data_IF_887093272079
#
_entry.id   IF_887093272079
#
_cell.length_a   1.000
_cell.length_b   1.000
_cell.length_c   1.000
_cell.angle_alpha   90.00
_cell.angle_beta   90.00
_cell.angle_gamma   90.00
#
_symmetry.space_group_name_H-M   'P 1'
#
loop_
_entity.id
_entity.type
_entity.pdbx_description
1 polymer ?
#
# COMPACT_ATOMS: atom_id res chain seq x y z
N UNK A 1 -4.70 4.79 8.47
CA UNK A 1 -3.73 5.38 7.92
C UNK A 1 -3.60 7.14 7.90
N UNK A 2 -2.34 6.82 8.64
CA UNK A 2 -1.84 8.33 8.75
C UNK A 2 -1.53 8.60 6.64
N UNK A 3 -1.61 9.99 6.72
CA UNK A 3 -1.13 10.45 5.79
C UNK A 3 0.31 10.13 4.69
N UNK A 4 1.13 10.54 6.21
CA UNK A 4 2.36 9.97 6.10
C UNK A 4 3.11 8.71 6.05
N UNK A 5 1.48 7.49 6.18
CA UNK A 5 1.99 6.11 5.88
C UNK A 5 2.95 5.36 6.62
N UNK A 6 2.99 6.04 7.92
CA UNK A 6 4.17 5.45 8.98
C UNK A 6 3.76 4.51 9.47
N UNK A 7 2.61 3.62 9.71
CA UNK A 7 2.32 2.18 10.33
C UNK A 7 2.87 2.38 11.57
N UNK A 8 1.94 3.16 12.32
CA UNK A 8 2.08 3.67 14.00
C UNK A 8 0.97 4.22 14.25
N UNK A 9 0.47 3.98 15.38
CA UNK A 9 -0.58 4.64 16.08
C UNK A 9 -0.14 4.69 17.69
N UNK A 10 -0.76 5.59 18.34
CA UNK A 10 -0.89 5.90 19.64
C UNK A 10 -2.31 5.73 20.40
N UNK A 11 -3.11 4.61 19.70
CA UNK A 11 -4.31 4.17 20.52
C UNK A 11 -3.12 3.00 21.39
N UNK A 12 -4.06 2.28 22.23
CA UNK A 12 -3.89 1.49 23.16
C UNK A 12 -3.70 0.14 22.12
N UNK A 13 -3.09 -0.88 21.84
CA UNK A 13 -2.91 -1.78 21.15
C UNK A 13 -3.14 -3.31 22.44
N UNK A 14 -3.95 -4.40 22.37
CA UNK A 14 -3.85 -5.61 23.26
C UNK A 14 -2.13 -5.67 24.05
N UNK A 15 -2.28 -5.76 25.38
CA UNK A 15 -1.22 -5.60 26.48
C UNK A 15 -1.24 -7.14 27.14
N UNK A 16 -1.69 -8.44 26.59
CA UNK A 16 -1.67 -9.23 27.22
C UNK A 16 -0.45 -10.67 26.74
N UNK A 17 0.00 -10.79 27.78
CA UNK A 17 0.93 -11.86 27.78
C UNK A 17 -0.07 -13.08 27.46
N UNK A 18 -1.29 -13.15 27.82
CA UNK A 18 -2.48 -13.96 27.78
C UNK A 18 -3.57 -13.14 27.56
N UNK A 19 -3.78 -13.02 26.77
CA UNK A 19 -5.15 -12.42 26.12
C UNK A 19 -5.77 -13.61 25.57
N UNK A 20 -7.28 -13.71 26.16
CA UNK A 20 -8.09 -14.81 25.63
C UNK A 20 -8.33 -14.03 24.46
N UNK A 21 -7.80 -14.98 23.56
CA UNK A 21 -8.01 -14.77 21.84
C UNK A 21 -9.01 -15.63 21.49
N UNK A 22 -10.23 -14.94 21.19
CA UNK A 22 -11.15 -15.76 20.17
C UNK A 22 -11.04 -15.69 18.55
N UNK A 23 -10.60 -16.26 18.35
CA UNK A 23 -10.62 -16.90 16.57
C UNK A 23 -12.07 -17.21 16.23
N UNK A 24 -12.24 -16.25 15.20
CA UNK A 24 -13.39 -16.66 13.96
C UNK A 24 -12.79 -16.71 12.93
N UNK A 25 -13.59 -17.61 12.05
CA UNK A 25 -12.56 -17.75 10.11
C UNK A 25 -13.85 -17.69 9.68
N UNK A 26 -14.02 -16.58 8.14
CA UNK A 26 -15.18 -16.31 7.18
C UNK A 26 -14.57 -17.14 5.86
N UNK A 27 -14.94 -18.07 5.27
CA UNK A 27 -14.43 -18.29 3.85
C UNK A 27 -15.17 -17.11 2.87
N UNK A 28 -14.20 -16.72 2.32
CA UNK A 28 -14.73 -15.73 1.66
C UNK A 28 -14.35 -16.52 0.08
N UNK A 29 -15.12 -15.80 -1.08
CA UNK A 29 -14.67 -16.27 -2.16
C UNK A 29 -13.97 -15.64 -3.03
N UNK A 30 -13.00 -14.44 -2.45
CA UNK A 30 -12.41 -13.46 -3.12
C UNK A 30 -11.23 -13.32 -1.90
N UNK A 31 -10.22 -12.85 -2.23
CA UNK A 31 -8.71 -12.59 -1.70
C UNK A 31 -9.26 -11.02 -1.26
N UNK A 32 -8.96 -11.18 0.64
CA UNK A 32 -9.60 -10.13 1.49
C UNK A 32 -8.24 -9.31 1.17
N UNK A 33 -8.51 -7.99 1.10
CA UNK A 33 -7.28 -7.30 1.46
C UNK A 33 -5.95 -6.93 3.26
N UNK A 34 -5.08 -6.59 2.87
CA UNK A 34 -4.29 -7.10 4.17
C UNK A 34 -4.81 -6.37 4.82
N UNK A 35 -5.62 -4.75 4.50
CA UNK A 35 -5.97 -4.29 5.80
C UNK A 35 -7.85 -3.88 5.80
N UNK A 36 -7.73 -3.82 7.18
CA UNK A 36 -9.12 -3.77 7.53
C UNK A 36 -9.54 -2.25 7.86
N UNK A 37 -10.62 -1.77 8.02
CA UNK A 37 -10.36 -0.18 8.33
C UNK A 37 -11.87 -0.90 9.36
N UNK A 38 -11.55 1.08 10.48
CA UNK A 38 -12.95 0.56 11.01
C UNK A 38 -13.56 2.12 11.23
N UNK A 39 -14.59 2.34 10.70
CA UNK A 39 -15.52 3.65 10.64
C UNK A 39 -15.51 4.14 12.17
N UNK A 40 -16.24 4.98 12.26
CA UNK A 40 -16.36 5.82 13.46
C UNK A 40 -17.36 5.09 14.30
N UNK A 41 -18.72 4.29 13.86
CA UNK A 41 -19.40 3.39 14.14
C UNK A 41 -19.00 2.24 14.95
N UNK A 42 -17.71 1.72 14.96
CA UNK A 42 -17.18 0.62 15.37
C UNK A 42 -17.27 -0.11 14.46
N UNK A 43 -17.76 -0.36 13.01
CA UNK A 43 -17.59 -1.46 12.08
C UNK A 43 -16.16 -1.76 11.12
N UNK A 44 -16.35 -3.06 11.16
CA UNK A 44 -15.31 -3.31 10.31
C UNK A 44 -15.53 -3.14 8.91
N UNK A 45 -14.65 -2.80 8.17
CA UNK A 45 -14.69 -2.15 7.08
C UNK A 45 -13.75 -3.33 5.95
N UNK A 46 -14.21 -3.88 5.26
CA UNK A 46 -13.06 -5.10 4.87
C UNK A 46 -13.34 -4.85 3.33
N UNK A 47 -12.36 -3.98 2.50
CA UNK A 47 -12.19 -4.19 1.19
C UNK A 47 -11.63 -5.97 0.78
N UNK A 48 -12.25 -6.22 -1.00
CA UNK A 48 -11.89 -7.63 -0.98
C UNK A 48 -11.64 -7.30 -2.67
N UNK A 49 -11.33 -7.96 -3.19
CA UNK A 49 -10.84 -7.80 -4.78
C UNK A 49 -12.18 -8.00 -5.80
N UNK A 50 -13.42 -8.76 -4.89
CA UNK A 50 -14.67 -8.88 -5.28
C UNK A 50 -15.75 -7.87 -4.97
N UNK A 51 -15.37 -7.03 -4.12
CA UNK A 51 -16.37 -5.97 -3.76
C UNK A 51 -15.87 -5.03 -2.07
N UNK A 52 -16.52 -4.74 -1.16
CA UNK A 52 -16.26 -4.40 0.14
C UNK A 52 -17.21 -5.07 1.15
N UNK A 53 -17.35 -5.73 2.16
CA UNK A 53 -18.18 -5.93 3.11
C UNK A 53 -17.85 -5.05 4.25
N UNK A 54 -19.03 -4.71 5.27
CA UNK A 54 -19.10 -4.15 6.58
C UNK A 54 -19.57 -5.02 7.61
N UNK A 55 -18.93 -5.43 8.11
CA UNK A 55 -18.75 -6.64 9.53
C UNK A 55 -19.12 -6.16 10.87
N UNK A 56 -19.97 -6.26 11.28
CA UNK A 56 -19.75 -6.32 13.56
C UNK A 56 -18.81 -7.85 13.40
N UNK A 57 -17.36 -6.68 14.13
CA UNK A 57 -16.50 -7.96 15.00
C UNK A 57 -17.29 -8.04 16.20
N UNK A 58 -17.73 -7.68 17.04
CA UNK A 58 -18.40 -7.41 18.93
C UNK A 58 -19.80 -8.26 18.93
N UNK A 59 -20.52 -8.57 17.61
CA UNK A 59 -21.33 -10.66 17.71
C UNK A 59 -20.62 -11.41 17.64
N UNK A 60 -21.37 -12.51 18.56
CA UNK A 60 -20.77 -13.32 18.78
C UNK A 60 -20.04 -14.56 17.90
N UNK A 61 -20.72 -14.26 16.57
CA UNK A 61 -20.32 -14.88 15.16
C UNK A 61 -19.70 -13.36 14.49
N UNK A 62 -19.17 -13.30 14.11
CA UNK A 62 -19.02 -12.27 12.82
C UNK A 62 -19.35 -12.15 12.04
N UNK A 63 -20.50 -10.70 11.61
CA UNK A 63 -21.92 -11.20 11.02
C UNK A 63 -21.64 -10.27 9.83
N UNK A 64 -21.85 -10.08 8.29
CA UNK A 64 -21.88 -9.12 7.57
C UNK A 64 -22.89 -8.54 7.63
N UNK A 65 -22.90 -7.25 7.77
CA UNK A 65 -24.06 -5.80 7.75
C UNK A 65 -24.53 -5.70 6.24
N UNK A 66 -23.44 -5.79 5.73
CA UNK A 66 -23.59 -5.31 4.28
C UNK A 66 -22.35 -5.77 3.14
N UNK A 67 -22.66 -5.30 1.67
CA UNK A 67 -21.57 -5.72 0.99
C UNK A 67 -21.97 -4.67 -0.21
N UNK A 68 -20.68 -4.26 -1.07
CA UNK A 68 -20.54 -3.55 -2.24
C UNK A 68 -20.20 -5.09 -3.11
N UNK A 69 -20.72 -4.72 -4.31
CA UNK A 69 -19.93 -5.57 -4.88
C UNK A 69 -20.66 -5.06 -6.81
N UNK A 70 -18.61 -4.65 -7.60
CA UNK A 70 -18.99 -4.58 -8.63
C UNK A 70 -20.19 -5.25 -9.56
N UNK A 71 -20.19 -6.18 -9.50
CA UNK A 71 -21.07 -7.19 -10.40
C UNK A 71 -22.39 -7.00 -10.14
N UNK A 72 -22.99 -6.63 -8.70
CA UNK A 72 -24.06 -6.49 -8.38
C UNK A 72 -24.77 -4.53 -8.67
N UNK A 73 -23.64 -4.06 -8.48
CA UNK A 73 -23.86 -2.39 -8.96
C UNK A 73 -24.04 -1.82 -10.29
N UNK A 74 -23.15 -2.24 -11.16
CA UNK A 74 -22.43 -2.46 -12.62
C UNK A 74 -22.55 -3.13 -13.29
N UNK A 75 -22.65 -4.74 -13.25
CA UNK A 75 -22.95 -5.36 -14.13
C UNK A 75 -21.29 -6.05 -14.06
N UNK A 76 -20.28 -5.39 -13.27
CA UNK A 76 -19.43 -6.12 -12.95
C UNK A 76 -18.39 -5.15 -14.06
N UNK A 77 -16.78 -6.07 -14.74
CA UNK A 77 -16.11 -5.71 -15.55
C UNK A 77 -14.95 -5.15 -14.91
N UNK A 78 -14.53 -4.74 -13.26
CA UNK A 78 -13.38 -4.05 -13.12
C UNK A 78 -13.73 -4.89 -11.62
N UNK A 79 -12.64 -4.72 -10.74
CA UNK A 79 -12.15 -4.77 -9.38
C UNK A 79 -11.63 -4.17 -8.66
N UNK A 80 -12.31 -4.11 -7.54
CA UNK A 80 -11.53 -2.69 -6.35
C UNK A 80 -9.93 -3.32 -6.36
N UNK A 81 -9.67 -2.22 -6.38
CA UNK A 81 -8.01 -1.92 -5.66
C UNK A 81 -7.76 -2.12 -4.55
N UNK A 82 -8.06 -3.26 -3.52
CA UNK A 82 -8.20 -3.56 -2.45
C UNK A 82 -7.51 -2.98 -1.42
N UNK A 83 -6.31 -3.09 -1.33
CA UNK A 83 -5.18 -2.92 -0.79
C UNK A 83 -4.85 -1.44 -0.69
N UNK A 84 -5.51 -0.31 -1.53
CA UNK A 84 -5.34 0.80 -1.99
C UNK A 84 -6.64 1.67 -1.70
N UNK A 85 -7.62 1.02 -1.05
CA UNK A 85 -8.73 1.25 0.10
C UNK A 85 -8.63 1.99 0.89
N UNK A 86 -9.41 2.92 1.66
CA UNK A 86 -9.26 3.42 2.92
C UNK A 86 -10.86 4.37 3.24
N UNK A 87 -10.86 4.65 4.56
CA UNK A 87 -12.17 5.73 4.95
C UNK A 87 -11.54 7.30 4.64
N UNK A 88 -12.67 8.10 4.39
CA UNK A 88 -12.15 9.18 4.69
C UNK A 88 -12.83 9.50 6.17
N UNK A 89 -12.79 11.31 6.21
CA UNK A 89 -13.40 11.61 7.44
C UNK A 89 -14.82 11.73 8.11
N UNK A 90 -15.37 11.35 6.68
CA UNK A 90 -16.99 11.14 6.86
C UNK A 90 -17.23 9.54 6.56
N UNK A 91 -16.27 8.65 6.90
CA UNK A 91 -16.63 7.17 6.53
C UNK A 91 -17.56 6.73 4.93
N UNK A 92 -16.96 8.19 4.66
CA UNK A 92 -16.55 7.26 2.98
C UNK A 92 -15.81 6.56 2.86
N UNK A 93 -15.86 5.37 1.62
CA UNK A 93 -15.12 4.58 1.59
C UNK A 93 -14.65 4.77 0.04
N UNK A 94 -13.33 5.37 -0.07
CA UNK A 94 -12.58 5.94 -0.80
C UNK A 94 -11.35 4.73 -1.69
N UNK A 95 -11.89 4.02 -3.13
CA UNK A 95 -11.42 3.11 -3.54
C UNK A 95 -11.30 3.24 -4.97
N UNK A 96 -9.89 3.06 -5.66
CA UNK A 96 -9.47 2.89 -6.84
C UNK A 96 -9.81 1.42 -7.65
N UNK A 97 -10.10 1.94 -8.75
CA UNK A 97 -10.75 0.36 -9.70
C UNK A 97 -9.85 0.05 -10.67
N UNK A 98 -9.69 -1.16 -11.29
CA UNK A 98 -9.20 -1.80 -12.55
C UNK A 98 -9.56 -1.12 -13.51
N UNK A 99 -10.80 -0.64 -13.77
CA UNK A 99 -11.08 0.11 -15.31
C UNK A 99 -10.82 1.97 -15.11
N UNK A 100 -9.82 2.27 -13.83
CA UNK A 100 -9.19 3.31 -13.98
C UNK A 100 -10.47 4.61 -13.93
N UNK A 101 -11.18 3.91 -12.63
CA UNK A 101 -12.40 4.95 -12.06
C UNK A 101 -11.69 5.08 -10.20
N UNK A 102 -12.42 6.61 -9.70
CA UNK A 102 -11.98 6.50 -8.14
C UNK A 102 -13.58 6.63 -8.17
N UNK A 103 -13.88 6.00 -6.85
CA UNK A 103 -15.31 5.74 -6.06
C UNK A 103 -15.11 6.22 -4.69
N UNK A 104 -16.27 6.99 -4.23
CA UNK A 104 -16.50 6.99 -3.08
C UNK A 104 -18.04 6.24 -2.56
N UNK A 105 -17.95 5.41 -1.73
CA UNK A 105 -19.27 4.74 -1.57
C UNK A 105 -19.14 5.43 -0.15
N UNK A 106 -20.87 5.91 0.45
CA UNK A 106 -21.43 5.77 1.64
C UNK A 106 -22.21 4.37 1.85
N UNK A 107 -21.61 3.64 3.21
CA UNK A 107 -22.52 2.29 3.19
C UNK A 107 -23.11 2.55 4.74
N UNK A 108 -23.18 3.97 5.45
CA UNK A 108 -24.02 4.47 6.44
C UNK A 108 -24.75 5.55 6.52
N UNK A 109 -25.87 5.65 7.07
CA UNK A 109 -26.59 6.37 7.61
C UNK A 109 -26.00 7.75 8.57
N UNK A 110 -26.03 8.53 8.78
CA UNK A 110 -26.39 9.41 9.82
C UNK A 110 -26.43 8.75 11.45
N UNK A 111 -27.12 7.81 11.29
CA UNK A 111 -27.16 7.32 12.91
C UNK A 111 -26.15 5.67 12.74
N UNK A 112 -25.57 5.72 11.74
CA UNK A 112 -24.40 4.60 11.69
C UNK A 112 -25.06 3.00 11.45
N UNK A 113 -26.21 3.21 10.54
CA UNK A 113 -27.55 2.08 10.38
C UNK A 113 -26.68 1.90 8.87
N UNK A 114 -26.10 0.63 8.23
CA UNK A 114 -25.57 -0.20 7.30
C UNK A 114 -26.52 -0.03 6.34
N UNK A 115 -26.76 0.58 5.19
CA UNK A 115 -27.57 0.90 4.11
C UNK A 115 -27.87 -0.36 3.72
N UNK A 116 -29.17 -0.73 3.28
CA UNK A 116 -29.29 -1.82 2.30
C UNK A 116 -28.66 -1.76 1.07
N UNK A 117 -28.35 -1.10 0.52
CA UNK A 117 -27.27 -0.49 -1.04
C UNK A 117 -26.46 0.09 -0.02
N UNK A 118 -25.46 -0.15 -0.95
CA UNK A 118 -24.19 1.56 -1.11
C UNK A 118 -24.75 2.12 -2.07
N UNK A 119 -24.51 3.72 -1.48
CA UNK A 119 -24.68 4.87 -2.44
C UNK A 119 -23.37 5.11 -3.23
N UNK A 120 -23.23 5.33 -4.39
CA UNK A 120 -22.04 5.55 -5.12
C UNK A 120 -22.07 7.51 -4.83
N UNK A 121 -21.38 8.04 -4.10
CA UNK A 121 -21.35 9.53 -3.76
C UNK A 121 -20.49 10.42 -4.49
N UNK A 122 -19.47 9.30 -5.30
CA UNK A 122 -18.36 9.81 -6.44
C UNK A 122 -17.97 8.69 -7.23
N UNK A 123 -17.98 8.94 -8.51
CA UNK A 123 -17.47 8.14 -9.63
C UNK A 123 -17.03 9.12 -10.79
N UNK A 124 -14.96 9.23 -10.43
CA UNK A 124 -14.53 9.95 -11.52
C UNK A 124 -14.16 8.99 -12.47
N UNK A 125 -14.17 9.10 -13.75
CA UNK A 125 -13.12 8.27 -14.54
C UNK A 125 -12.04 9.16 -15.11
N UNK A 126 -10.64 8.88 -14.21
CA UNK A 126 -9.86 8.92 -14.49
C UNK A 126 -8.84 9.07 -16.37
N UNK A 127 -8.92 7.74 -17.21
CA UNK A 127 -8.46 7.19 -18.23
C UNK A 127 -8.52 8.93 -18.96
N UNK A 128 -9.95 9.48 -19.31
CA UNK A 128 -9.75 10.31 -20.59
C UNK A 128 -9.03 11.54 -20.21
N UNK A 129 -8.61 12.00 -19.28
CA UNK A 129 -7.54 12.77 -18.83
C UNK A 129 -6.29 12.42 -19.06
N UNK A 130 -6.45 11.01 -18.63
CA UNK A 130 -4.29 10.59 -18.95
C UNK A 130 -4.02 10.52 -20.35
N UNK A 131 -5.14 9.55 -21.23
CA UNK A 131 -5.04 9.67 -22.42
C UNK A 131 -4.90 10.82 -23.38
N UNK A 132 -5.74 11.91 -22.73
CA UNK A 132 -5.41 12.99 -23.14
C UNK A 132 -3.92 14.06 -23.06
N UNK A 133 -3.31 13.76 -21.56
CA UNK A 133 -2.24 14.19 -21.42
C UNK A 133 -1.10 13.60 -22.01
N UNK A 134 -1.05 12.15 -22.13
CA UNK A 134 -0.56 10.89 -23.19
C UNK A 134 -0.53 11.52 -24.46
N UNK A 135 -1.41 11.75 -24.88
CA UNK A 135 -1.53 11.62 -26.68
C UNK A 135 -1.55 10.08 -27.07
N UNK A 136 -2.07 9.05 -26.15
CA UNK A 136 -2.24 7.89 -26.56
C UNK A 136 -2.92 7.63 -25.57
N UNK A 137 -3.22 6.10 -25.87
CA UNK A 137 -3.68 5.22 -24.67
C UNK A 137 -3.10 4.68 -23.37
N UNK A 138 -3.86 5.26 -22.58
CA UNK A 138 -3.14 4.97 -21.57
C UNK A 138 -3.03 3.27 -21.10
N UNK A 139 -1.98 2.61 -20.86
CA UNK A 139 -2.03 0.72 -20.62
C UNK A 139 -1.77 0.28 -19.39
N UNK A 140 -1.56 1.24 -18.02
CA UNK A 140 -1.82 0.73 -16.92
C UNK A 140 -3.29 0.89 -16.21
N UNK A 141 -3.33 0.52 -15.47
CA UNK A 141 -4.86 0.46 -14.32
C UNK A 141 -4.07 1.61 -13.08
N UNK A 142 -5.28 2.39 -12.62
CA UNK A 142 -5.73 3.06 -11.30
C UNK A 142 -5.04 2.06 -10.54
N UNK A 143 -3.96 2.52 -9.39
CA UNK A 143 -3.44 1.33 -8.83
C UNK A 143 -4.17 2.01 -6.63
N UNK A 144 -3.63 3.10 -6.65
CA UNK A 144 -3.50 3.92 -5.49
C UNK A 144 -4.25 5.88 -5.53
N UNK A 145 -4.53 5.68 -4.63
CA UNK A 145 -5.17 7.34 -4.40
C UNK A 145 -5.05 7.39 -2.93
N UNK A 146 -4.78 8.93 -2.59
CA UNK A 146 -4.82 9.31 -1.25
C UNK A 146 -5.19 10.98 -1.29
N UNK A 147 -5.67 11.44 -0.12
CA UNK A 147 -6.03 13.01 -0.11
C UNK A 147 -4.77 13.35 1.01
N UNK A 148 -4.70 14.41 -0.27
CA UNK A 148 -3.43 15.74 0.11
C UNK A 148 -4.01 16.35 1.53
N UNK A 149 -3.43 17.16 2.00
CA UNK A 149 -3.83 17.94 3.14
C UNK A 149 -4.85 19.66 2.55
N UNK A 150 -4.67 19.60 1.35
CA UNK A 150 -5.97 20.44 0.82
C UNK A 150 -7.06 20.35 0.16
N UNK A 151 -7.08 18.90 0.57
CA UNK A 151 -8.40 18.16 -0.22
C UNK A 151 -8.15 17.35 -1.08
N UNK A 152 -7.25 17.38 -2.23
CA UNK A 152 -7.15 17.14 -3.54
C UNK A 152 -6.81 15.29 -3.50
N UNK A 153 -7.24 14.72 -4.00
CA UNK A 153 -7.25 13.45 -4.38
C UNK A 153 -5.79 12.79 -5.40
N UNK A 154 -4.93 12.81 -5.00
CA UNK A 154 -3.91 11.75 -5.98
C UNK A 154 -3.92 10.71 -6.19
N UNK A 155 -3.93 10.09 -7.38
CA UNK A 155 -3.75 9.15 -7.75
C UNK A 155 -2.60 8.40 -8.86
N UNK A 156 -2.67 7.01 -8.60
CA UNK A 156 -0.89 6.65 -9.20
C UNK A 156 -1.54 5.59 -10.00
N UNK A 157 -1.27 5.16 -10.84
CA UNK A 157 -1.19 4.26 -12.05
C UNK A 157 -0.19 3.00 -12.01
N UNK A 158 -0.17 1.77 -12.12
CA UNK A 158 0.62 1.01 -11.69
C UNK A 158 0.36 -0.49 -11.66
N UNK A 159 1.10 -1.52 -11.02
CA UNK A 159 0.74 -2.50 -10.35
C UNK A 159 2.41 -3.53 -10.42
N UNK A 160 2.23 -4.44 -9.53
CA UNK A 160 3.33 -5.59 -9.26
C UNK A 160 4.24 -5.78 -10.66
N UNK A 161 3.71 -5.60 -11.80
CA UNK A 161 4.06 -6.05 -12.93
C UNK A 161 4.36 -4.97 -14.31
N UNK A 162 5.24 -4.18 -13.30
CA UNK A 162 5.67 -3.10 -14.39
C UNK A 162 7.02 -3.07 -14.77
N UNK A 163 7.25 -4.34 -15.74
CA UNK A 163 8.95 -3.84 -16.09
C UNK A 163 9.36 -2.99 -17.28
N UNK A 164 10.20 -2.03 -16.91
CA UNK A 164 10.75 -1.44 -17.97
C UNK A 164 10.59 -1.98 -19.65
N UNK A 165 10.95 -3.09 -20.01
CA UNK A 165 10.94 -3.34 -21.25
C UNK A 165 9.68 -3.82 -21.54
N UNK A 166 8.52 -3.66 -20.98
CA UNK A 166 7.50 -3.97 -21.48
C UNK A 166 6.59 -2.84 -21.84
N UNK A 167 7.43 -1.41 -21.89
CA UNK A 167 6.96 -0.30 -22.48
C UNK A 167 5.18 -0.06 -21.95
N UNK A 168 4.70 -0.29 -21.14
CA UNK A 168 3.80 -0.26 -20.31
C UNK A 168 3.63 1.75 -19.88
N UNK A 169 2.34 2.41 -20.33
CA UNK A 169 2.34 3.91 -20.22
C UNK A 169 1.70 3.89 -19.05
N UNK A 170 1.89 5.28 -18.04
CA UNK A 170 1.34 5.17 -17.11
C UNK A 170 0.98 6.48 -16.37
N UNK A 171 0.63 7.40 -15.51
CA UNK A 171 0.42 8.58 -14.82
C UNK A 171 0.44 8.53 -13.46
N UNK A 172 0.67 9.40 -13.39
CA UNK A 172 0.67 10.32 -11.54
C UNK A 172 -0.30 11.61 -11.81
N UNK A 173 -1.27 11.86 -10.87
CA UNK A 173 -1.90 12.35 -10.94
C UNK A 173 -2.94 12.88 -9.82
N UNK A 174 -3.49 14.39 -9.95
CA UNK A 174 -4.96 14.33 -8.88
C UNK A 174 -5.73 14.86 -9.27
N UNK A 175 -7.00 14.98 -8.73
CA UNK A 175 -8.50 15.40 -8.82
C UNK A 175 -8.47 16.16 -8.03
N UNK A 176 -8.69 17.17 -8.39
CA UNK A 176 -8.73 18.85 -7.53
C UNK A 176 -10.12 18.68 -6.77
N UNK A 177 -9.87 19.32 -5.13
CA UNK A 177 -11.10 19.21 -4.39
C UNK A 177 -11.92 19.98 -4.60
N UNK A 178 -12.12 20.85 -5.19
CA UNK A 178 -12.93 21.40 -5.85
C UNK A 178 -14.19 21.13 -6.54
N UNK A 179 -13.67 19.76 -7.35
CA UNK A 179 -14.52 19.09 -8.05
C UNK A 179 -14.97 17.97 -7.31
N UNK A 180 -14.40 17.23 -6.43
CA UNK A 180 -14.57 16.63 -5.62
C UNK A 180 -15.93 17.01 -4.95
N UNK A 181 -15.96 18.18 -4.02
CA UNK A 181 -16.91 19.13 -3.63
C UNK A 181 -17.81 19.31 -4.35
N UNK A 182 -18.10 19.74 -5.50
CA UNK A 182 -19.09 20.01 -6.19
C UNK A 182 -19.49 18.78 -6.54
N UNK A 183 -19.24 18.02 -6.81
CA UNK A 183 -19.83 16.29 -6.83
C UNK A 183 -20.13 15.55 -5.82
N UNK A 184 -20.04 16.23 -4.87
CA UNK A 184 -20.65 15.76 -2.90
C UNK A 184 -22.01 16.45 -3.24
N UNK A 185 -21.91 17.78 -2.99
CA UNK A 185 -22.57 18.48 -3.13
C UNK A 185 -24.08 18.19 -4.27
N UNK A 186 -23.60 17.29 -5.29
CA UNK A 186 -24.74 16.88 -6.03
C UNK A 186 -24.94 18.16 -7.29
N UNK A 187 -23.36 18.74 -7.28
CA UNK A 187 -23.40 19.72 -8.53
C UNK A 187 -22.59 18.91 -9.75
N UNK A 188 -22.40 19.70 -11.02
CA UNK A 188 -21.56 19.05 -12.29
C UNK A 188 -20.31 19.37 -12.07
N UNK A 189 -19.03 18.73 -12.22
CA UNK A 189 -17.63 19.28 -12.51
C UNK A 189 -17.02 18.76 -13.65
N UNK A 190 -16.56 19.92 -14.33
CA UNK A 190 -15.92 19.75 -15.60
C UNK A 190 -14.55 18.95 -15.31
N UNK A 191 -14.43 17.64 -15.60
CA UNK A 191 -13.45 16.63 -15.03
C UNK A 191 -12.20 17.16 -16.16
N UNK A 192 -12.49 17.72 -17.13
CA UNK A 192 -11.45 18.12 -18.21
C UNK A 192 -10.52 19.02 -17.89
N UNK A 193 -11.08 19.76 -16.74
CA UNK A 193 -10.69 20.80 -15.56
C UNK A 193 -9.81 20.56 -14.72
N UNK A 194 -10.62 19.66 -13.91
CA UNK A 194 -10.64 19.19 -12.67
C UNK A 194 -9.32 18.03 -12.62
N UNK A 195 -9.39 17.27 -13.61
CA UNK A 195 -7.99 15.80 -13.77
C UNK A 195 -6.63 16.28 -14.35
N UNK A 196 -5.57 16.55 -13.24
CA UNK A 196 -3.98 17.17 -13.54
C UNK A 196 -3.60 15.44 -13.61
N UNK A 197 -2.79 16.07 -14.47
CA UNK A 197 -1.72 14.78 -14.97
C UNK A 197 -0.26 14.60 -15.85
N UNK A 198 0.59 14.17 -13.99
CA UNK A 198 1.60 13.69 -15.34
C UNK A 198 2.21 12.56 -15.71
N UNK A 199 2.61 12.53 -17.00
CA UNK A 199 3.01 10.95 -18.08
C UNK A 199 4.46 11.03 -17.25
N UNK A 200 4.03 9.39 -17.42
CA UNK A 200 5.13 8.65 -16.71
C UNK A 200 6.48 8.29 -17.81
N UNK A 201 7.51 7.71 -17.81
CA UNK A 201 8.38 6.98 -18.88
C UNK A 201 7.40 5.74 -19.33
N UNK A 202 8.02 5.44 -20.19
CA UNK A 202 7.71 3.93 -20.89
C UNK A 202 8.73 3.35 -19.91
N UNK A 203 7.31 1.98 -19.25
CA UNK A 203 8.17 1.05 -18.55
C UNK A 203 8.06 1.29 -16.83
N UNK A 204 7.46 2.52 -16.56
CA UNK A 204 7.72 2.90 -15.58
C UNK A 204 5.97 3.09 -14.70
N UNK A 205 6.12 3.05 -13.54
CA UNK A 205 4.69 2.95 -12.92
C UNK A 205 4.66 3.33 -11.25
N UNK A 206 3.79 3.32 -10.78
CA UNK A 206 4.12 2.88 -9.08
C UNK A 206 3.43 1.59 -8.72
N UNK A 207 4.34 1.28 -8.00
CA UNK A 207 4.20 -0.82 -7.57
C UNK A 207 3.29 -0.18 -5.87
N UNK A 208 2.90 0.51 -5.23
CA UNK A 208 2.28 0.63 -4.38
C UNK A 208 1.54 1.78 -3.77
N UNK A 209 1.20 2.27 -2.35
CA UNK A 209 0.53 3.36 -2.14
C UNK A 209 0.83 4.41 -2.02
N UNK A 210 0.73 5.66 -2.11
CA UNK A 210 0.72 7.26 -1.83
C UNK A 210 1.05 7.36 -0.82
N UNK A 211 1.70 8.25 -0.28
CA UNK A 211 2.34 8.80 0.69
C UNK A 211 1.83 10.46 0.64
N UNK A 212 1.08 11.35 1.72
CA UNK A 212 0.79 12.76 1.60
C UNK A 212 1.35 13.80 3.04
N UNK A 213 2.05 14.50 2.41
CA UNK A 213 2.39 15.68 3.52
C UNK A 213 1.77 17.34 3.16
N UNK A 214 2.14 17.72 4.48
CA UNK A 214 2.02 19.31 3.88
C UNK A 214 3.02 19.92 2.37
N UNK A 215 3.98 19.57 2.15
CA UNK A 215 4.42 19.47 1.43
C UNK A 215 4.33 19.22 -0.49
N UNK A 216 3.08 17.79 -0.48
CA UNK A 216 2.80 17.71 -1.47
C UNK A 216 2.69 15.72 -1.30
N UNK A 217 2.37 15.15 -2.70
CA UNK A 217 2.42 13.72 -2.44
C UNK A 217 3.88 13.35 -3.13
N UNK A 218 4.21 12.22 -2.21
CA UNK A 218 5.09 11.26 -2.67
C UNK A 218 4.90 9.94 -3.02
N UNK A 219 5.13 9.88 -3.86
CA UNK A 219 5.26 8.15 -4.98
C UNK A 219 6.41 7.81 -5.34
N UNK A 220 6.41 6.51 -4.73
CA UNK A 220 7.23 5.70 -5.32
C UNK A 220 7.08 4.47 -6.55
N UNK A 221 7.66 5.04 -7.49
CA UNK A 221 7.38 4.37 -9.17
C UNK A 221 8.44 2.91 -9.01
N UNK A 222 8.75 2.02 -10.35
CA UNK A 222 9.70 1.24 -10.13
C UNK A 222 11.15 1.63 -10.29
N UNK A 223 11.52 3.24 -10.66
CA UNK A 223 12.42 3.96 -11.11
C UNK A 223 13.12 4.78 -10.37
N UNK A 224 11.74 5.48 -9.39
CA UNK A 224 11.75 6.83 -9.44
C UNK A 224 10.71 7.08 -8.03
N UNK A 225 11.48 7.72 -6.68
CA UNK A 225 10.49 8.68 -6.24
C UNK A 225 10.26 9.88 -6.43
N UNK A 226 9.54 10.48 -6.14
CA UNK A 226 8.39 11.95 -6.58
C UNK A 226 8.22 12.58 -5.53
N UNK A 227 8.28 13.74 -5.33
CA UNK A 227 7.37 14.51 -4.55
C UNK A 227 6.68 15.65 -5.62
N UNK A 228 5.76 15.54 -5.67
CA UNK A 228 4.27 16.28 -6.37
C UNK A 228 3.75 17.42 -5.66
N UNK A 229 3.08 18.11 -6.40
CA UNK A 229 2.34 19.51 -5.48
C UNK A 229 1.62 19.73 -7.29
N UNK A 230 0.06 19.85 -6.31
CA UNK A 230 -1.40 20.37 -6.58
C UNK A 230 -0.84 21.76 -6.82
N UNK A 231 -1.04 22.00 -8.03
CA UNK A 231 -0.41 23.67 -8.56
C UNK A 231 -1.46 24.13 -9.62
N UNK A 232 -1.25 25.09 -10.65
CA UNK A 232 -2.21 24.70 -12.07
C UNK A 232 -1.82 23.45 -12.77
N UNK A 233 -1.45 22.54 -12.46
CA UNK A 233 -1.23 21.59 -12.79
C UNK A 233 -0.55 20.42 -11.69
N UNK A 234 0.00 19.30 -12.24
CA UNK A 234 0.98 18.41 -11.59
C UNK A 234 2.68 19.43 -11.34
N UNK A 235 3.15 19.82 -10.43
CA UNK A 235 4.47 20.53 -10.46
C UNK A 235 5.11 19.13 -9.37
N UNK A 236 6.24 18.58 -10.49
CA UNK A 236 7.23 18.04 -9.91
C UNK A 236 8.52 18.80 -9.18
N UNK A 237 8.54 18.65 -7.70
CA UNK A 237 9.53 19.41 -6.94
C UNK A 237 10.56 19.00 -7.03
N UNK A 238 10.83 17.66 -6.70
CA UNK A 238 12.28 16.58 -7.62
C UNK A 238 11.56 15.02 -7.84
N UNK A 239 12.54 15.04 -8.35
CA UNK A 239 12.60 13.56 -8.71
C UNK A 239 13.81 12.61 -9.22
N UNK A 240 13.67 11.97 -7.69
CA UNK A 240 14.68 10.76 -7.41
C UNK A 240 14.96 9.54 -7.65
N UNK A 241 16.29 9.88 -8.98
CA UNK A 241 16.34 7.88 -9.35
C UNK A 241 16.93 6.98 -7.99
N UNK A 242 16.74 5.26 -7.98
CA UNK A 242 16.81 4.75 -6.77
C UNK A 242 17.12 3.09 -8.07
N UNK A 243 18.46 2.56 -7.13
CA UNK A 243 19.07 1.54 -7.94
C UNK A 243 17.74 0.48 -7.14
N UNK A 244 17.42 -0.63 -7.97
CA UNK A 244 16.49 -1.66 -7.79
C UNK A 244 16.98 -2.81 -8.87
N UNK A 245 17.13 -4.28 -8.59
CA UNK A 245 17.27 -5.41 -8.92
C UNK A 245 16.05 -5.93 -9.55
N UNK A 246 14.53 -5.75 -9.03
CA UNK A 246 13.60 -5.77 -9.22
C UNK A 246 13.19 -7.57 -8.89
N UNK A 247 11.73 -7.59 -8.87
CA UNK A 247 11.42 -9.24 -7.88
C UNK A 247 12.20 -9.94 -8.48
N UNK A 248 13.64 -10.64 -7.28
CA UNK A 248 14.16 -11.17 -7.48
C UNK A 248 13.93 -13.08 -8.53
N UNK A 249 13.87 -13.30 -9.63
CA UNK A 249 13.47 -14.21 -10.25
C UNK A 249 14.30 -15.24 -10.31
N UNK A 250 13.69 -15.88 -10.08
CA UNK A 250 14.28 -17.91 -9.62
C UNK A 250 13.46 -18.35 -10.93
N UNK A 251 14.43 -18.54 -11.89
CA UNK A 251 14.33 -19.59 -13.60
C UNK A 251 14.34 -18.48 -14.23
N UNK A 252 14.26 -19.61 -15.81
CA UNK A 252 14.19 -18.91 -17.09
C UNK A 252 12.35 -18.71 -17.41
N UNK A 253 12.43 -17.35 -17.52
CA UNK A 253 11.32 -16.52 -18.11
C UNK A 253 10.54 -16.11 -16.73
N UNK A 254 9.22 -15.72 -17.38
CA UNK A 254 7.88 -14.66 -16.80
C UNK A 254 7.79 -14.91 -15.43
N UNK A 255 8.30 -15.94 -14.57
CA UNK A 255 7.56 -16.58 -13.59
C UNK A 255 8.42 -16.07 -12.38
N UNK A 256 7.86 -14.83 -11.92
CA UNK A 256 7.77 -14.53 -10.43
C UNK A 256 8.15 -15.78 -9.53
N UNK A 257 8.88 -16.49 -9.40
CA UNK A 257 8.53 -17.64 -8.68
C UNK A 257 10.04 -17.54 -7.44
N UNK A 258 9.11 -17.28 -5.89
CA UNK A 258 9.39 -17.09 -4.66
C UNK A 258 10.76 -15.51 -4.30
N UNK A 259 9.86 -14.77 -5.18
CA UNK A 259 10.82 -13.24 -4.79
C UNK A 259 10.17 -12.39 -3.91
N UNK A 260 10.20 -10.92 -4.36
CA UNK A 260 8.84 -10.01 -3.95
C UNK A 260 8.31 -9.87 -5.41
N UNK A 261 7.58 -9.47 -5.50
CA UNK A 261 6.12 -8.89 -6.36
C UNK A 261 6.33 -7.86 -7.10
N UNK A 262 7.21 -7.13 -6.75
CA UNK A 262 7.52 -5.53 -7.37
C UNK A 262 8.43 -5.65 -8.02
N UNK A 263 8.81 -4.91 -8.93
CA UNK A 263 10.01 -4.93 -9.84
C UNK A 263 11.10 -3.20 -9.31
N UNK A 264 10.45 -2.81 -8.46
CA UNK A 264 11.17 -1.49 -7.71
C UNK A 264 11.47 -1.62 -6.57
N UNK A 265 11.27 -0.19 -5.62
CA UNK A 265 11.09 -0.79 -4.17
C UNK A 265 10.29 -1.37 -3.37
N UNK A 266 9.01 -1.63 -4.49
CA UNK A 266 8.12 -2.69 -3.52
C UNK A 266 7.20 -2.10 -2.70
N UNK A 267 7.45 -0.83 -1.92
CA UNK A 267 6.86 -0.59 -0.64
C UNK A 267 6.26 0.89 -0.77
N UNK A 268 5.16 1.64 0.09
CA UNK A 268 4.91 2.83 -0.01
C UNK A 268 5.91 3.83 1.14
N UNK A 269 6.14 4.61 0.41
CA UNK A 269 7.46 5.31 1.29
C UNK A 269 6.47 5.87 2.60
N UNK A 270 7.38 6.04 3.22
CA UNK A 270 6.83 6.49 4.64
C UNK A 270 7.36 7.85 5.06
N UNK A 271 6.67 8.82 5.58
CA UNK A 271 7.18 10.16 5.71
C UNK A 271 7.61 10.73 7.42
N UNK A 272 8.37 11.39 7.39
CA UNK A 272 8.57 12.64 8.69
C UNK A 272 8.54 13.96 7.97
N UNK A 273 8.75 14.59 9.09
CA UNK A 273 8.64 16.23 8.76
C UNK A 273 9.77 16.27 8.03
N UNK A 274 10.96 15.51 7.70
CA UNK A 274 12.05 16.15 7.43
C UNK A 274 12.74 14.91 6.20
N UNK A 275 11.88 13.91 6.10
CA UNK A 275 12.74 12.37 5.56
C UNK A 275 11.78 11.83 5.00
N UNK A 276 11.90 11.27 3.99
CA UNK A 276 11.22 10.25 3.00
C UNK A 276 12.30 8.67 3.54
N UNK A 277 11.55 7.74 3.72
CA UNK A 277 12.15 6.92 4.08
C UNK A 277 11.08 5.56 3.05
N UNK A 278 12.47 4.79 2.84
CA UNK A 278 11.84 3.68 1.95
C UNK A 278 12.73 2.44 1.59
N UNK A 279 12.81 1.21 1.06
CA UNK A 279 13.56 0.67 0.59
C UNK A 279 13.64 0.45 -0.73
N UNK A 280 14.53 0.02 -1.38
CA UNK A 280 14.77 -0.05 -3.00
C UNK A 280 14.91 -1.69 -3.50
N UNK A 281 15.06 -2.26 -2.40
CA UNK A 281 15.27 -4.15 -2.92
C UNK A 281 16.30 -3.98 -3.97
N UNK A 282 16.92 -3.20 -3.97
CA UNK A 282 18.42 -3.86 -5.23
C UNK A 282 19.19 -4.99 -3.87
N UNK A 283 20.37 -5.51 -4.50
CA UNK A 283 21.27 -6.27 -4.05
C UNK A 283 22.59 -5.88 -3.10
N UNK A 284 23.20 -5.81 -2.30
CA UNK A 284 22.02 -5.90 -1.10
C UNK A 284 20.78 -5.06 -0.97
N UNK A 285 19.70 -5.33 -0.63
CA UNK A 285 18.64 -4.06 -0.03
C UNK A 285 19.06 -3.01 1.31
N UNK A 286 18.78 -2.18 0.46
CA UNK A 286 19.36 -0.93 1.09
C UNK A 286 17.71 -0.30 1.98
N UNK A 287 18.00 0.04 3.21
CA UNK A 287 16.84 1.30 3.61
C UNK A 287 17.66 2.56 3.19
N UNK A 288 16.74 3.74 2.13
CA UNK A 288 17.23 4.88 2.09
C UNK A 288 16.41 5.82 2.68
N UNK A 289 16.95 6.93 2.83
CA UNK A 289 16.36 8.05 3.25
C UNK A 289 16.71 9.13 2.74
N UNK A 290 15.73 9.66 2.46
CA UNK A 290 15.86 11.27 1.53
C UNK A 290 15.39 12.85 2.08
N UNK A 291 15.73 13.63 1.88
CA UNK A 291 15.55 15.14 2.67
C UNK A 291 14.05 14.97 1.90
N UNK A 292 13.14 15.41 2.50
CA UNK A 292 11.89 15.81 2.26
C UNK A 292 11.90 17.22 1.45
N UNK A 293 13.13 17.90 1.40
CA UNK A 293 12.49 19.37 0.59
C UNK A 293 13.74 19.32 -0.81
N UNK A 294 14.52 18.55 -0.87
CA UNK A 294 15.31 18.03 -1.78
C UNK A 294 15.50 16.90 -2.73
N UNK A 295 14.77 15.44 -2.63
CA UNK A 295 15.15 14.43 -2.96
C UNK A 295 16.02 14.01 -2.47
N UNK A 296 17.42 14.68 -2.11
CA UNK A 296 18.86 14.27 -1.97
C UNK A 296 19.17 12.69 -0.69
N UNK A 297 19.55 12.02 -1.41
CA UNK A 297 19.49 10.35 -0.31
C UNK A 297 20.54 11.12 0.44
N UNK A 298 20.04 11.73 1.84
CA UNK A 298 20.99 11.85 3.11
C UNK A 298 21.20 10.76 3.92
N UNK A 299 20.84 9.63 3.75
CA UNK A 299 21.48 8.55 4.08
C UNK A 299 20.74 7.24 3.64
N UNK A 300 21.92 5.95 3.67
CA UNK A 300 21.43 4.93 3.14
C UNK A 300 22.05 3.52 3.92
N UNK A 301 21.38 2.61 3.87
CA UNK A 301 22.23 1.56 4.72
C UNK A 301 21.65 -0.07 4.38
N UNK A 302 22.08 -1.33 4.12
CA UNK A 302 21.78 -2.13 3.65
C UNK A 302 21.06 -2.91 5.25
N UNK A 303 20.26 -3.45 4.82
CA UNK A 303 19.09 -3.99 6.00
C UNK A 303 18.75 -5.09 5.40
N UNK A 304 17.86 -6.08 6.46
CA UNK A 304 18.55 -7.76 6.43
C UNK A 304 19.31 -8.31 6.43
N UNK A 305 21.05 -8.04 6.48
CA UNK A 305 22.09 -9.10 5.62
C UNK A 305 22.59 -9.95 6.81
N UNK A 306 22.36 -10.15 8.00
CA UNK A 306 22.27 -11.18 8.94
C UNK A 306 21.59 -12.01 8.92
N UNK A 307 20.80 -12.50 7.90
CA UNK A 307 19.51 -13.61 7.41
C UNK A 307 20.54 -15.25 7.26
N UNK A 308 20.19 -16.38 7.59
CA UNK A 308 20.76 -17.51 7.70
C UNK A 308 21.16 -17.54 6.13
N UNK A 309 21.78 -18.52 5.82
CA UNK A 309 22.56 -19.21 4.41
C UNK A 309 21.39 -19.71 3.63
N UNK A 310 21.02 -19.15 2.53
CA UNK A 310 20.59 -19.83 1.54
C UNK A 310 18.71 -18.82 1.82
N UNK A 311 19.11 -17.86 1.99
CA UNK A 311 17.56 -17.46 2.44
C UNK A 311 17.93 -15.69 1.59
N UNK A 312 17.12 -15.14 1.13
CA UNK A 312 16.97 -13.50 0.61
C UNK A 312 15.85 -12.34 1.09
N UNK A 313 16.53 -11.56 0.48
CA UNK A 313 15.66 -10.16 0.81
C UNK A 313 14.60 -9.69 -0.13
N UNK A 314 13.56 -9.34 -0.39
CA UNK A 314 12.53 -8.40 -0.37
C UNK A 314 12.01 -7.75 0.48
N UNK A 315 11.57 -6.78 0.20
CA UNK A 315 10.46 -5.96 1.27
C UNK A 315 9.18 -5.43 0.48
N UNK A 316 8.24 -6.00 0.78
CA UNK A 316 6.83 -5.42 0.17
C UNK A 316 5.99 -4.85 0.60
N UNK A 317 6.50 -4.38 1.92
CA UNK A 317 5.83 -3.60 2.93
C UNK A 317 5.88 -2.13 3.05
N UNK A 318 5.58 -1.41 3.48
CA UNK A 318 5.75 -0.16 4.08
C UNK A 318 6.55 -0.57 5.52
N UNK A 319 7.59 0.74 5.61
CA UNK A 319 8.33 0.59 7.00
C UNK A 319 7.26 0.72 8.38
N UNK A 320 7.78 0.38 9.50
CA UNK A 320 6.99 1.79 10.50
C UNK A 320 8.51 1.92 10.60
N UNK A 321 7.69 3.47 10.68
CA UNK A 321 8.49 5.10 11.21
C UNK A 321 7.66 5.65 12.08
N UNK A 322 8.87 5.97 13.21
CA UNK A 322 8.61 6.07 14.29
C UNK A 322 9.96 7.51 14.55
N UNK A 323 8.84 8.67 13.94
CA UNK A 323 10.33 10.25 14.43
C UNK A 323 9.95 10.67 16.10
N UNK A 324 11.09 10.48 17.13
CA UNK A 324 10.52 10.78 18.07
C UNK A 324 11.12 12.99 18.15
N UNK A 325 11.12 13.39 16.98
CA UNK A 325 10.77 14.41 17.41
C UNK A 325 12.23 15.09 18.30
N UNK A 326 13.34 14.40 18.41
CA UNK A 326 14.89 14.78 18.96
C UNK A 326 15.57 14.07 18.18
N UNK A 327 15.42 13.85 16.88
CA UNK A 327 16.52 14.03 15.86
C UNK A 327 16.86 12.71 15.39
N UNK A 328 16.55 11.38 16.18
CA UNK A 328 15.98 10.19 15.84
C UNK A 328 14.53 9.45 14.94
N UNK A 329 15.06 8.95 13.97
CA UNK A 329 13.94 8.25 13.33
C UNK A 329 14.33 7.06 13.33
N UNK A 330 13.43 6.20 13.98
CA UNK A 330 13.27 4.85 14.07
C UNK A 330 12.44 4.30 12.75
N UNK A 331 13.28 3.26 11.85
CA UNK A 331 12.70 2.51 11.29
C UNK A 331 12.60 0.67 11.07
N UNK A 332 11.38 0.57 11.12
CA UNK A 332 11.08 -1.02 11.19
C UNK A 332 10.90 -1.79 9.98
N UNK A 333 11.70 -2.79 9.36
CA UNK A 333 11.47 -3.21 8.30
C UNK A 333 11.44 -4.85 8.32
N UNK A 334 10.51 -5.51 7.71
CA UNK A 334 10.37 -7.01 7.40
C UNK A 334 10.74 -7.51 6.17
N UNK A 335 11.33 -8.54 6.44
CA UNK A 335 11.64 -9.74 5.37
C UNK A 335 10.20 -10.22 4.56
N UNK A 336 9.82 -10.19 3.43
CA UNK A 336 8.44 -10.07 2.96
C UNK A 336 8.96 -11.46 1.66
N UNK A 337 10.54 -11.52 1.10
CA UNK A 337 10.92 -12.79 0.35
C UNK A 337 10.31 -14.39 0.55
N UNK A 338 9.13 -14.47 -0.12
CA UNK A 338 8.58 -15.93 -0.03
C UNK A 338 7.64 -15.93 -0.32
N UNK A 339 6.31 -14.42 0.93
CA UNK A 339 5.33 -14.60 0.95
C UNK A 339 4.18 -14.41 -0.21
N UNK A 340 4.48 -13.66 -1.03
CA UNK A 340 3.74 -13.57 -2.42
C UNK A 340 4.03 -15.27 -3.05
N UNK A 341 4.98 -16.29 -2.91
CA UNK A 341 4.69 -17.77 -3.18
C UNK A 341 4.07 -18.95 -2.73
N UNK A 342 4.36 -18.36 -0.87
CA UNK A 342 4.13 -18.81 0.26
C UNK A 342 2.27 -20.07 -0.61
N UNK A 343 1.24 -19.12 -0.76
CA UNK A 343 -0.21 -20.01 -1.36
C UNK A 343 0.31 -20.72 -2.89
N UNK A 344 0.96 -20.32 -3.87
CA UNK A 344 1.62 -21.03 -4.84
C UNK A 344 2.66 -22.13 -5.06
N UNK A 345 3.15 -22.57 -3.51
CA UNK A 345 4.29 -23.44 -3.92
C UNK A 345 3.77 -25.08 -3.05
N UNK A 346 2.81 -25.68 -3.30
CA UNK A 346 2.46 -27.03 -3.17
C UNK A 346 3.16 -27.60 -4.72
N UNK A 347 4.39 -28.38 -4.61
CA UNK A 347 5.31 -28.92 -5.56
C UNK A 347 3.89 -30.04 -6.14
N UNK A 348 3.49 -30.67 -5.27
CA UNK A 348 2.72 -32.05 -5.65
C UNK A 348 0.77 -31.53 -5.79
N UNK A 349 0.86 -30.19 -6.18
CA UNK A 349 -0.71 -29.48 -6.47
C UNK A 349 -0.89 -29.31 -7.59
N UNK A 350 -1.74 -29.66 -8.27
CA UNK A 350 -1.62 -29.09 -10.10
C UNK A 350 -2.15 -27.95 -10.36
N UNK A 351 -2.60 -27.46 -9.15
CA UNK A 351 -3.37 -26.08 -8.95
C UNK A 351 -2.54 -24.81 -8.92
N UNK A 352 -2.26 -24.27 -10.12
CA UNK A 352 -1.28 -22.75 -9.80
C UNK A 352 -1.99 -21.75 -8.55
N UNK A 353 -2.91 -22.27 -7.77
CA UNK A 353 -3.65 -21.27 -6.83
C UNK A 353 -3.68 -22.02 -5.90
N UNK A 354 -2.49 -21.77 -4.45
CA UNK A 354 -3.30 -22.31 -3.31
C UNK A 354 -3.73 -21.48 -2.57
N UNK A 355 -5.02 -21.51 -2.20
CA UNK A 355 -6.20 -21.04 -1.41
C UNK A 355 -5.34 -20.68 0.33
N UNK A 356 -4.65 -19.53 0.53
CA UNK A 356 -4.08 -19.06 2.23
C UNK A 356 -4.65 -20.41 3.13
N UNK A 357 -5.94 -20.81 2.54
CA UNK A 357 -6.50 -22.00 3.65
C UNK A 357 -5.19 -22.60 3.77
N UNK A 358 -3.89 -22.84 3.38
CA UNK A 358 -3.16 -23.66 3.26
C UNK A 358 -1.93 -23.64 4.20
N UNK A 359 -1.96 -22.13 4.52
CA UNK A 359 -0.74 -21.83 5.11
C UNK A 359 -1.16 -22.06 6.55
N UNK A 360 -2.77 -22.35 7.10
CA UNK A 360 -2.92 -23.23 8.22
C UNK A 360 -2.94 -24.64 8.26
N UNK A 361 -2.67 -25.09 7.45
CA UNK A 361 -2.35 -26.68 7.37
C UNK A 361 -1.02 -26.59 8.06
N UNK A 362 -0.93 -27.14 9.55
CA UNK A 362 0.05 -27.49 9.85
C UNK A 362 1.18 -28.38 9.44
N UNK A 363 0.44 -29.56 8.81
CA UNK A 363 1.03 -30.74 8.16
C UNK A 363 2.28 -29.91 6.54
N UNK A 364 1.51 -28.80 5.95
CA UNK A 364 2.50 -27.98 5.00
C UNK A 364 3.42 -27.23 5.42
N UNK A 365 3.36 -26.59 6.40
CA UNK A 365 4.62 -26.03 7.33
C UNK A 365 5.52 -26.79 8.21
N UNK A 366 4.94 -27.97 8.69
CA UNK A 366 6.15 -29.54 9.21
C UNK A 366 6.52 -30.07 7.37
N UNK A 367 6.06 -29.58 6.47
CA UNK A 367 7.16 -29.99 5.19
C UNK A 367 7.79 -29.35 4.79
N UNK A 368 8.33 -28.25 5.73
CA UNK A 368 9.28 -27.50 4.73
C UNK A 368 9.05 -26.81 4.11
N UNK A 369 7.78 -26.61 3.36
CA UNK A 369 7.52 -25.76 1.94
C UNK A 369 7.42 -24.58 2.24
N UNK A 370 6.78 -23.91 3.48
CA UNK A 370 6.81 -22.76 3.94
C UNK A 370 8.61 -21.91 3.55
N UNK A 371 8.32 -21.18 2.56
CA UNK A 371 9.67 -20.62 2.05
C UNK A 371 9.73 -18.76 2.47
N UNK A 372 8.67 -18.78 3.04
CA UNK A 372 8.79 -17.13 3.74
C UNK A 372 10.14 -17.31 4.71
N UNK A 373 11.04 -16.05 3.97
CA UNK A 373 12.09 -15.62 4.29
C UNK A 373 11.85 -14.65 5.96
N UNK A 374 12.09 -15.34 7.08
CA UNK A 374 12.88 -14.65 8.45
C UNK A 374 13.44 -13.15 8.25
N UNK A 375 13.29 -12.61 8.77
CA UNK A 375 14.35 -11.13 9.01
C UNK A 375 12.99 -9.58 9.02
N UNK A 376 13.61 -9.59 10.48
CA UNK A 376 12.71 -7.83 11.36
C UNK A 376 13.90 -7.32 12.14
N UNK A 377 13.88 -5.95 10.95
CA UNK A 377 15.04 -5.35 11.74
C UNK A 377 14.61 -3.97 11.75
N UNK A 378 15.13 -3.46 13.01
CA UNK A 378 15.00 -1.64 13.33
C UNK A 378 16.71 -1.33 13.21
N UNK A 379 16.22 -0.29 12.49
CA UNK A 379 17.34 0.77 11.97
C UNK A 379 16.96 2.09 12.51
N UNK A 380 17.89 3.03 13.24
CA UNK A 380 17.52 4.34 13.46
C UNK A 380 18.26 5.58 12.85
N UNK A 381 18.02 6.02 12.14
CA UNK A 381 18.38 7.57 11.46
C UNK A 381 18.63 8.83 12.36
N UNK A 382 19.64 9.27 12.58
CA UNK A 382 20.04 9.95 13.53
C UNK A 382 20.87 11.07 12.90
N UNK A 383 19.66 12.38 12.94
CA UNK A 383 20.25 13.69 12.76
C UNK A 383 21.75 14.11 13.24
N UNK A 384 23.09 14.00 12.81
CA UNK A 384 24.22 14.57 13.31
C UNK A 384 24.41 16.15 13.18
N UNK A 385 25.66 16.83 13.34
CA UNK A 385 26.20 18.39 12.90
C UNK A 385 26.85 17.83 10.99
N UNK A 386 26.69 16.66 10.89
CA UNK A 386 27.19 16.26 9.34
C UNK A 386 26.20 16.07 8.65
N UNK A 387 25.36 15.59 8.97
CA UNK A 387 23.84 15.26 7.79
C UNK A 387 23.18 13.81 8.63
N UNK A 388 22.89 13.10 8.02
CA UNK A 388 21.96 12.22 8.90
C UNK A 388 22.85 10.54 8.74
N UNK A 389 23.17 9.56 10.04
CA UNK A 389 23.82 8.85 10.06
C UNK A 389 22.43 6.89 10.59
N UNK A 390 23.01 6.11 9.88
CA UNK A 390 22.05 5.00 10.11
C UNK A 390 22.57 4.02 11.12
N UNK A 391 22.23 3.75 11.24
CA UNK A 391 22.25 2.55 12.42
C UNK A 391 21.47 1.25 12.76
N UNK A 392 21.93 -0.14 12.49
CA UNK A 392 21.31 -1.20 13.08
C UNK A 392 21.20 -1.20 14.60
N UNK A 393 19.46 -1.09 15.40
CA UNK A 393 19.73 -1.43 16.70
C UNK A 393 19.30 -2.77 17.15
N UNK A 394 18.59 -3.53 16.20
CA UNK A 394 18.17 -5.05 16.50
C UNK A 394 17.78 -5.34 15.47
N UNK A 395 18.27 -6.73 15.04
CA UNK A 395 17.40 -8.04 14.00
C UNK A 395 17.28 -8.76 14.42
N UNK A 396 16.35 -9.48 13.91
CA UNK A 396 15.40 -10.71 14.56
C UNK A 396 15.38 -11.66 13.26
N UNK A 397 16.15 -12.58 13.05
CA UNK A 397 16.52 -13.72 11.89
C UNK A 397 15.65 -14.98 12.31
N UNK A 398 14.91 -14.77 12.99
CA UNK A 398 13.99 -15.90 14.00
C UNK A 398 12.31 -15.50 13.64
N UNK A 399 12.34 -14.31 12.89
CA UNK A 399 10.58 -13.97 12.88
C UNK A 399 10.41 -13.98 11.29
N UNK A 400 9.30 -14.15 10.72
CA UNK A 400 8.81 -14.41 9.42
C UNK A 400 7.63 -13.71 9.75
N UNK A 401 7.22 -12.60 8.85
CA UNK A 401 5.71 -12.01 8.37
C UNK A 401 5.34 -11.65 7.04
N UNK A 402 4.07 -12.20 7.40
CA UNK A 402 3.43 -11.43 5.86
C UNK A 402 2.55 -11.03 5.66
N UNK A 403 2.42 -10.09 7.05
CA UNK A 403 1.49 -9.20 6.94
C UNK A 403 2.32 -7.52 7.17
N UNK A 404 1.61 -6.13 7.03
CA UNK A 404 1.86 -5.31 7.63
C UNK A 404 2.26 -5.00 8.89
N UNK A 405 3.35 -4.77 9.38
CA UNK A 405 3.45 -4.50 10.88
C UNK A 405 2.94 -3.49 11.39
N UNK A 406 2.66 -3.04 12.66
CA UNK A 406 2.08 -2.26 13.39
C UNK A 406 2.73 -1.90 14.51
N UNK A 407 3.28 -0.23 14.71
CA UNK A 407 3.70 -0.23 15.70
C UNK A 407 2.40 0.63 16.81
N UNK A 408 2.58 0.50 18.12
CA UNK A 408 1.49 0.74 19.13
C UNK A 408 2.64 1.84 19.56
N UNK A 409 2.53 2.95 19.78
CA UNK A 409 3.65 4.41 20.44
C UNK A 409 3.27 4.39 21.90
N UNK A 410 1.44 4.37 22.19
CA UNK A 410 1.13 4.00 23.73
C UNK A 410 1.72 2.91 24.23
N UNK A 411 2.27 1.85 23.41
CA UNK A 411 2.36 0.55 24.28
C UNK A 411 4.03 0.48 24.21
N UNK A 412 4.62 0.75 23.42
CA UNK A 412 5.78 0.66 22.49
C UNK A 412 5.80 -1.19 22.30
N UNK A 413 4.70 -1.61 21.81
CA UNK A 413 4.97 -3.21 20.95
C UNK A 413 4.21 -2.60 19.24
N UNK A 414 4.94 -4.04 18.65
CA UNK A 414 5.21 -4.07 17.44
C UNK A 414 3.95 -5.24 17.28
N UNK A 415 2.65 -5.20 16.30
CA UNK A 415 1.61 -6.43 16.37
C UNK A 415 1.77 -6.53 14.47
#
# INVERSE_FOLDING_TARGET
HDGYNTDSTDEVLPLGIYPEINVSYEKTNANASPAIYFDSYGHAVVPLLGGIAIRDLNAEETKTLGYFSPKQHDGGGYVIQSSYTFLDSENRIVCPTSNNHVLMLRATDEAGNVLPEFEKVLDIDIKAAAEAALGKELTQNLLSVVFDYDGNLWFATGGFRIYPEREQQGVLGYIAHSAIEAILNGEQADLSKAVFVYGLALGEGAENGIAASKDGAVILTNQNCYLLRAEEGVDVVWCTPYESVGAKVSGEGDKTTGGGLAWGGGCSPSLTPDLVMFTDNADPVKLLALDMKTGEIVASMPVLDDLPEGYQVAVENSAIVYDDSEGTVSTIVCNWFGAGSAGLADPDSDSSIQSYANIYDTNWLTKGNCMIAPGVERVDTVKTDSGYEMKSIWSRNDLSDTSILKLSTATGYIY
#
